data_IF_945741182018
#
_entry.id   IF_945741182018
#
_cell.length_a   1.000
_cell.length_b   1.000
_cell.length_c   1.000
_cell.angle_alpha   90.00
_cell.angle_beta   90.00
_cell.angle_gamma   90.00
#
_symmetry.space_group_name_H-M   'P 1'
#
loop_
_entity.id
_entity.type
_entity.pdbx_description
1 polymer ?
#
# COMPACT_ATOMS: atom_id res chain seq x y z
N UNK A 1 20.12 12.73 -35.97
CA UNK A 1 19.96 11.73 -35.41
C UNK A 1 19.77 12.40 -33.79
N UNK A 2 18.19 12.49 -33.73
CA UNK A 2 17.82 13.33 -32.27
C UNK A 2 17.83 12.59 -31.08
N UNK A 3 18.90 13.14 -30.57
CA UNK A 3 18.82 12.46 -28.81
C UNK A 3 17.40 12.45 -28.43
N UNK A 4 16.67 11.56 -28.15
CA UNK A 4 15.52 11.87 -27.40
C UNK A 4 15.77 12.18 -25.52
N UNK A 5 15.29 13.47 -25.02
CA UNK A 5 15.53 13.90 -23.90
C UNK A 5 15.51 12.43 -22.62
N UNK A 6 16.40 12.18 -21.78
CA UNK A 6 16.18 11.07 -20.65
C UNK A 6 15.20 11.26 -20.02
N UNK A 7 14.86 12.44 -19.49
CA UNK A 7 13.46 13.17 -18.83
C UNK A 7 11.94 12.40 -19.72
N UNK A 8 11.95 11.98 -21.01
CA UNK A 8 10.69 11.90 -21.54
C UNK A 8 10.59 10.41 -21.59
N UNK A 9 11.72 9.65 -21.44
CA UNK A 9 11.86 8.18 -21.91
C UNK A 9 11.35 7.73 -20.49
N UNK A 10 12.01 8.46 -19.50
CA UNK A 10 11.38 7.98 -17.59
C UNK A 10 10.07 8.35 -17.88
N UNK A 11 9.46 9.24 -18.00
CA UNK A 11 8.13 9.81 -18.33
C UNK A 11 7.00 8.08 -18.86
N UNK A 12 7.36 7.81 -20.06
CA UNK A 12 7.24 7.01 -20.76
C UNK A 12 7.36 5.36 -19.98
N UNK A 13 8.54 5.42 -19.65
CA UNK A 13 8.64 4.34 -18.66
C UNK A 13 7.33 3.80 -17.17
N UNK A 14 7.17 5.42 -16.45
CA UNK A 14 6.58 4.95 -15.61
C UNK A 14 5.02 4.91 -15.39
N UNK A 15 4.60 5.26 -16.86
CA UNK A 15 3.02 5.61 -17.28
C UNK A 15 3.04 3.88 -17.67
N UNK A 16 4.21 3.44 -18.11
CA UNK A 16 3.73 2.03 -18.89
C UNK A 16 3.49 0.63 -17.63
N UNK A 17 4.49 1.19 -16.28
CA UNK A 17 4.82 0.64 -15.22
C UNK A 17 3.30 0.12 -14.57
N UNK A 18 2.61 1.51 -14.58
CA UNK A 18 1.22 1.92 -13.62
C UNK A 18 -0.05 1.16 -14.88
N UNK A 19 0.55 0.94 -15.64
CA UNK A 19 -0.31 0.18 -16.95
C UNK A 19 -0.21 -1.18 -16.53
N UNK A 20 0.90 -1.90 -16.37
CA UNK A 20 1.11 -3.59 -15.77
C UNK A 20 0.68 -3.56 -14.61
N UNK A 21 0.66 -2.53 -13.38
CA UNK A 21 -0.05 -3.33 -12.09
C UNK A 21 -1.60 -3.70 -12.17
N UNK A 22 -2.07 -2.04 -12.57
CA UNK A 22 -3.44 -2.41 -12.50
C UNK A 22 -3.87 -2.83 -13.80
N UNK A 23 -3.13 -3.60 -14.64
CA UNK A 23 -3.74 -4.57 -15.98
C UNK A 23 -4.42 -5.63 -15.30
N UNK A 24 -3.52 -6.30 -14.03
CA UNK A 24 -3.55 -7.35 -13.55
C UNK A 24 -4.80 -7.97 -12.80
N UNK A 25 -5.70 -6.74 -12.16
CA UNK A 25 -7.01 -7.17 -11.67
C UNK A 25 -8.21 -6.78 -12.75
N UNK A 26 -7.88 -6.89 -14.13
CA UNK A 26 -8.65 -6.85 -15.42
C UNK A 26 -8.44 -7.62 -16.17
N UNK A 27 -7.43 -9.02 -16.22
CA UNK A 27 -7.28 -10.14 -17.20
C UNK A 27 -8.27 -10.42 -17.29
N UNK A 28 -8.84 -11.62 -18.56
CA UNK A 28 -9.66 -12.37 -18.50
C UNK A 28 -9.19 -13.37 -17.44
N UNK A 29 -10.03 -13.93 -17.03
CA UNK A 29 -9.90 -15.59 -16.61
C UNK A 29 -9.72 -16.37 -18.12
N UNK A 30 -8.74 -17.20 -17.96
CA UNK A 30 -8.69 -18.05 -19.09
C UNK A 30 -9.45 -19.01 -19.00
N UNK A 31 -10.86 -19.12 -19.32
CA UNK A 31 -11.81 -19.82 -19.25
C UNK A 31 -12.20 -20.66 -20.81
N UNK A 32 -12.08 -22.03 -21.20
CA UNK A 32 -11.68 -22.51 -21.98
C UNK A 32 -13.48 -22.62 -22.67
N UNK A 33 -14.64 -21.64 -22.54
CA UNK A 33 -15.91 -21.68 -22.55
C UNK A 33 -15.64 -20.35 -24.26
N UNK A 34 -16.32 -21.28 -25.67
CA UNK A 34 -16.14 -20.29 -26.46
C UNK A 34 -17.42 -19.67 -26.53
N UNK A 35 -18.15 -19.50 -25.54
CA UNK A 35 -19.28 -18.53 -25.60
C UNK A 35 -18.94 -16.91 -25.55
N UNK A 36 -17.99 -16.58 -26.00
CA UNK A 36 -17.46 -14.52 -25.47
C UNK A 36 -16.69 -13.99 -25.56
N UNK A 37 -16.12 -14.49 -27.09
CA UNK A 37 -14.61 -14.42 -27.34
C UNK A 37 -14.53 -12.67 -27.83
N UNK A 38 -15.89 -11.82 -28.25
CA UNK A 38 -15.53 -10.41 -28.80
C UNK A 38 -15.40 -9.23 -27.84
N UNK A 39 -15.79 -9.48 -26.52
CA UNK A 39 -15.70 -9.03 -25.33
C UNK A 39 -14.97 -9.83 -23.71
N UNK A 40 -13.92 -10.11 -24.13
CA UNK A 40 -13.28 -10.62 -22.95
C UNK A 40 -14.16 -10.71 -21.88
N UNK A 41 -14.39 -12.41 -21.06
CA UNK A 41 -14.80 -12.73 -20.19
C UNK A 41 -14.36 -12.38 -18.26
N UNK A 42 -14.36 -11.14 -18.65
CA UNK A 42 -13.88 -10.74 -17.31
C UNK A 42 -14.61 -10.68 -16.11
N UNK A 43 -13.90 -11.27 -14.82
CA UNK A 43 -14.93 -11.18 -13.25
C UNK A 43 -15.38 -10.28 -13.06
N UNK A 44 -15.98 -10.01 -13.22
CA UNK A 44 -17.27 -8.57 -12.69
C UNK A 44 -17.33 -8.82 -11.21
N UNK A 45 -16.41 -8.40 -10.32
CA UNK A 45 -16.58 -8.61 -8.70
C UNK A 45 -17.78 -7.62 -8.26
N UNK A 46 -17.79 -6.57 -9.17
CA UNK A 46 -19.28 -5.85 -8.90
C UNK A 46 -20.28 -6.64 -8.80
N UNK A 47 -20.42 -7.75 -9.98
CA UNK A 47 -21.66 -8.69 -9.75
C UNK A 47 -21.38 -9.44 -8.59
N UNK A 48 -20.56 -9.61 -7.69
CA UNK A 48 -20.48 -10.54 -6.32
C UNK A 48 -21.46 -10.29 -5.87
N UNK A 49 -22.29 -11.19 -4.72
CA UNK A 49 -22.74 -10.68 -3.45
C UNK A 49 -21.66 -9.80 -2.38
N UNK A 50 -21.85 -9.18 -1.25
CA UNK A 50 -21.24 -8.38 -0.47
C UNK A 50 -20.59 -8.89 0.31
N UNK A 51 -21.18 -10.27 0.60
CA UNK A 51 -20.54 -11.14 1.54
C UNK A 51 -19.33 -11.67 0.66
N UNK A 52 -19.58 -11.76 0.18
CA UNK A 52 -18.30 -12.56 -1.06
C UNK A 52 -17.10 -11.76 -1.69
N UNK A 53 -17.60 -10.76 -1.75
CA UNK A 53 -16.71 -9.13 -2.18
C UNK A 53 -15.38 -9.28 -0.58
N UNK A 54 -16.29 -9.17 0.55
CA UNK A 54 -15.87 -8.93 1.81
C UNK A 54 -15.28 -10.32 2.24
N UNK A 55 -15.57 -11.33 1.79
CA UNK A 55 -14.48 -12.48 1.68
C UNK A 55 -13.70 -12.56 1.18
N UNK A 56 -13.32 -11.72 0.22
CA UNK A 56 -12.33 -11.67 -1.13
C UNK A 56 -11.29 -10.57 -0.30
N UNK A 57 -11.60 -9.47 -0.06
CA UNK A 57 -11.09 -8.63 1.17
C UNK A 57 -10.36 -9.41 2.06
N UNK A 58 -10.80 -9.73 2.77
CA UNK A 58 -10.57 -10.99 3.80
C UNK A 58 -8.87 -11.33 3.39
N UNK A 59 -8.36 -11.93 2.55
CA UNK A 59 -7.38 -12.07 1.62
C UNK A 59 -6.37 -10.99 1.29
N UNK A 60 -6.76 -9.84 1.08
CA UNK A 60 -5.92 -8.71 0.50
C UNK A 60 -5.39 -8.54 1.66
N UNK A 61 -4.04 -8.01 1.16
CA UNK A 61 -3.04 -6.78 1.83
C UNK A 61 -3.82 -5.63 2.27
N UNK A 62 -3.85 -4.68 3.11
CA UNK A 62 -4.38 -3.77 3.84
C UNK A 62 -4.02 -2.82 2.60
N UNK A 63 -2.71 -2.47 1.91
CA UNK A 63 -2.35 -1.85 0.79
C UNK A 63 -3.38 -2.13 -0.11
N UNK A 64 -3.59 -3.28 -0.19
CA UNK A 64 -4.38 -3.58 -1.89
C UNK A 64 -6.30 -3.06 -1.69
N UNK A 65 -6.73 -3.63 -0.17
CA UNK A 65 -7.91 -2.92 0.70
C UNK A 65 -7.81 -1.55 0.22
N UNK A 66 -6.88 -0.62 -0.06
CA UNK A 66 -7.11 0.90 0.68
C UNK A 66 -6.47 1.00 -1.10
N UNK A 67 -6.18 0.48 -2.15
CA UNK A 67 -6.07 0.63 -3.34
C UNK A 67 -7.69 -0.02 -4.45
N UNK A 68 -8.25 -0.66 -3.47
CA UNK A 68 -9.48 -1.58 -4.26
C UNK A 68 -11.12 -0.81 -4.44
N UNK A 69 -10.70 0.30 -3.21
CA UNK A 69 -12.00 1.53 -3.37
C UNK A 69 -11.97 2.06 -4.45
N UNK A 70 -12.02 1.54 -5.82
CA UNK A 70 -12.60 2.26 -7.15
C UNK A 70 -13.79 3.29 -7.38
N UNK A 71 -14.94 1.99 -6.17
CA UNK A 71 -16.30 2.83 -6.23
C UNK A 71 -17.03 2.49 -4.95
N UNK A 72 -18.19 3.40 -4.62
CA UNK A 72 -18.68 3.91 -3.49
C UNK A 72 -19.15 2.52 -2.93
N UNK A 73 -19.46 1.66 -3.54
CA UNK A 73 -19.66 -0.01 -3.01
C UNK A 73 -18.66 -0.73 -2.17
N UNK A 74 -17.71 -0.86 -2.63
CA UNK A 74 -16.09 -1.05 -2.74
C UNK A 74 -15.83 -0.53 -1.59
N UNK A 75 -15.82 0.70 -1.30
CA UNK A 75 -15.52 1.61 -0.42
C UNK A 75 -16.25 1.46 0.91
N UNK A 76 -17.31 1.40 0.63
CA UNK A 76 -18.65 0.88 2.07
C UNK A 76 -18.28 -0.28 2.76
N UNK A 77 -18.13 -1.51 1.75
CA UNK A 77 -17.57 -2.85 1.72
C UNK A 77 -16.23 -2.77 2.64
N UNK A 78 -15.23 -2.00 2.45
CA UNK A 78 -14.05 -1.96 2.90
C UNK A 78 -13.93 -0.96 4.24
N UNK A 79 -14.95 -0.14 4.63
CA UNK A 79 -15.60 0.31 5.69
C UNK A 79 -16.00 -0.50 6.75
N UNK A 80 -16.69 -1.41 6.33
CA UNK A 80 -17.05 -2.16 7.14
C UNK A 80 -16.48 -3.83 7.52
N UNK A 81 -15.45 -3.65 6.98
CA UNK A 81 -14.50 -4.76 7.30
C UNK A 81 -13.29 -4.79 8.09
N UNK A 82 -13.21 -5.88 9.34
CA UNK A 82 -12.51 -5.39 9.78
C UNK A 82 -11.09 -6.27 9.68
N UNK A 83 -10.24 -5.99 10.20
CA UNK A 83 -8.90 -6.83 10.08
C UNK A 83 -8.05 -6.73 11.35
N UNK A 84 -7.14 -7.80 11.26
CA UNK A 84 -5.93 -7.77 12.15
C UNK A 84 -4.85 -7.43 11.98
N UNK A 85 -3.64 -7.03 11.89
CA UNK A 85 -2.48 -6.90 12.07
C UNK A 85 -1.99 -6.84 13.18
N UNK A 86 -1.03 -8.18 13.37
CA UNK A 86 -0.20 -8.42 14.69
C UNK A 86 0.80 -7.32 14.51
N UNK A 87 1.76 -6.70 13.97
CA UNK A 87 2.60 -5.95 13.55
C UNK A 87 2.79 -4.90 12.42
N UNK A 88 2.94 -3.21 13.14
CA UNK A 88 2.57 -2.38 11.67
C UNK A 88 3.67 -1.31 12.16
N UNK A 89 3.86 -1.03 11.30
CA UNK A 89 5.34 0.28 10.80
C UNK A 89 4.66 1.18 9.93
N UNK A 90 4.57 2.40 11.00
CA UNK A 90 3.68 4.14 10.41
C UNK A 90 5.42 4.45 10.10
N UNK A 91 6.14 5.20 9.11
CA UNK A 91 7.11 5.72 8.98
C UNK A 91 6.97 7.02 8.23
N UNK A 92 7.74 7.81 8.45
CA UNK A 92 8.10 9.21 7.25
C UNK A 92 9.31 9.01 6.71
N UNK A 93 9.80 8.98 5.99
CA UNK A 93 11.26 9.12 5.36
C UNK A 93 11.37 10.06 4.11
N UNK A 94 12.74 10.42 4.06
CA UNK A 94 12.90 11.37 2.69
C UNK A 94 12.98 10.66 1.65
N UNK A 95 12.55 11.54 0.37
CA UNK A 95 11.86 11.13 -1.13
C UNK A 95 13.69 10.80 -1.88
N UNK A 96 14.22 9.47 -1.29
CA UNK A 96 15.34 9.30 -2.39
C UNK A 96 14.82 9.25 -4.01
N UNK A 97 15.59 10.05 -4.55
CA UNK A 97 16.02 9.93 -5.66
C UNK A 97 15.80 8.30 -5.97
N UNK A 98 14.90 8.26 -7.94
CA UNK A 98 14.85 6.76 -8.55
C UNK A 98 16.55 6.14 -8.42
N UNK A 99 17.34 6.84 -9.29
CA UNK A 99 18.70 6.31 -9.55
C UNK A 99 20.07 5.88 -7.90
N UNK A 100 19.14 6.69 -6.79
CA UNK A 100 19.87 6.19 -5.91
C UNK A 100 19.02 5.16 -4.75
N UNK A 101 18.02 5.04 -5.21
CA UNK A 101 16.98 3.77 -4.74
C UNK A 101 17.79 2.27 -5.84
N UNK A 102 17.77 3.06 -7.12
CA UNK A 102 18.44 1.54 -7.71
C UNK A 102 19.85 1.41 -7.55
N UNK A 103 20.64 2.34 -7.15
CA UNK A 103 22.02 1.87 -6.85
C UNK A 103 21.67 1.40 -5.46
N UNK A 104 21.25 1.66 -4.45
CA UNK A 104 21.10 0.89 -3.22
C UNK A 104 20.32 -0.25 -3.22
N UNK A 105 19.68 -0.91 -4.41
CA UNK A 105 18.85 -2.26 -4.68
C UNK A 105 20.65 -3.07 -5.08
N UNK A 106 21.42 -2.85 -6.21
CA UNK A 106 22.22 -3.35 -7.13
C UNK A 106 23.32 -3.31 -5.81
N UNK A 107 23.61 -2.48 -5.31
CA UNK A 107 24.63 -2.56 -4.35
C UNK A 107 24.15 -3.96 -3.02
N UNK A 108 22.78 -3.77 -2.51
CA UNK A 108 22.57 -4.81 -1.64
C UNK A 108 22.92 -6.40 -1.85
N UNK A 109 22.81 -6.42 -3.08
CA UNK A 109 22.73 -7.72 -3.86
C UNK A 109 24.29 -8.36 -4.14
N UNK A 110 25.25 -7.20 -4.41
CA UNK A 110 26.80 -7.20 -4.63
C UNK A 110 27.31 -7.27 -3.20
N UNK A 111 26.72 -7.31 -2.25
CA UNK A 111 27.31 -7.52 -0.88
C UNK A 111 26.95 -8.41 0.28
N UNK A 112 26.99 -9.60 0.24
CA UNK A 112 26.74 -10.81 0.97
C UNK A 112 27.41 -10.46 2.26
N UNK A 113 26.65 -9.11 2.83
CA UNK A 113 27.23 -9.01 4.24
C UNK A 113 25.81 -10.06 5.18
N UNK A 114 26.72 -10.90 5.79
CA UNK A 114 26.31 -11.50 6.64
C UNK A 114 26.00 -10.63 8.03
N UNK A 115 24.94 -9.96 7.68
CA UNK A 115 25.00 -8.68 8.26
C UNK A 115 24.53 -9.84 10.15
N UNK A 116 25.65 -8.85 11.23
CA UNK A 116 26.07 -9.88 11.93
C UNK A 116 24.45 -9.38 13.03
N UNK A 117 23.37 -10.62 12.90
CA UNK A 117 22.28 -10.91 14.26
C UNK A 117 21.50 -9.64 14.64
N UNK A 118 21.59 -8.01 13.85
CA UNK A 118 20.49 -7.13 14.00
C UNK A 118 19.62 -7.46 13.44
N UNK A 119 18.29 -8.37 14.42
CA UNK A 119 17.19 -9.06 14.27
C UNK A 119 15.91 -7.54 13.55
N UNK A 120 16.42 -7.60 11.97
CA UNK A 120 15.05 -6.72 11.43
C UNK A 120 14.12 -7.20 11.96
N UNK A 121 13.42 -6.17 13.10
CA UNK A 121 12.18 -6.31 13.47
C UNK A 121 11.46 -6.57 11.74
N UNK A 122 10.72 -7.60 11.92
CA UNK A 122 9.87 -7.58 10.55
C UNK A 122 8.18 -7.46 10.68
N UNK A 123 8.06 -6.46 10.21
CA UNK A 123 6.63 -5.99 10.22
C UNK A 123 5.67 -6.25 9.30
N UNK A 124 4.49 -6.90 9.27
CA UNK A 124 3.43 -7.32 8.53
C UNK A 124 3.05 -6.25 7.34
N UNK A 125 2.81 -5.02 8.40
CA UNK A 125 2.14 -4.00 7.58
C UNK A 125 2.83 -2.88 7.55
N UNK A 126 3.60 -2.17 6.31
CA UNK A 126 4.40 -0.75 6.68
C UNK A 126 3.57 0.66 5.94
N UNK A 127 3.32 1.42 6.12
CA UNK A 127 3.22 2.43 5.85
C UNK A 127 3.85 3.57 5.59
N UNK A 128 3.93 4.15 4.79
CA UNK A 128 5.66 5.21 4.06
C UNK A 128 5.15 6.58 3.54
N UNK A 129 5.14 7.18 4.86
CA UNK A 129 5.01 8.89 4.45
C UNK A 129 6.39 9.61 3.37
N UNK A 130 6.55 10.41 2.47
CA UNK A 130 7.38 11.03 2.07
C UNK A 130 7.48 12.20 2.87
N UNK A 131 8.64 13.24 3.31
CA UNK A 131 8.83 14.35 3.73
C UNK A 131 8.56 15.20 2.75
N UNK A 132 7.58 16.20 2.95
CA UNK A 132 7.34 17.56 2.38
C UNK A 132 6.06 17.04 0.96
N UNK A 133 5.74 16.37 1.29
CA UNK A 133 3.96 15.47 0.39
C UNK A 133 3.10 15.75 1.44
N UNK A 134 1.78 16.64 1.18
CA UNK A 134 0.62 16.26 1.49
C UNK A 134 -0.02 15.09 1.37
N UNK A 135 -0.61 14.51 2.84
CA UNK A 135 -1.36 13.75 2.75
C UNK A 135 -2.85 13.65 3.40
N UNK A 136 -3.76 13.22 3.06
CA UNK A 136 -5.16 12.71 3.77
C UNK A 136 -5.12 12.39 4.92
N UNK A 137 -5.16 12.81 6.19
CA UNK A 137 -6.15 12.13 7.10
C UNK A 137 -7.00 10.90 7.00
N UNK A 138 -7.81 10.76 5.62
CA UNK A 138 -8.77 10.11 5.65
C UNK A 138 -7.98 8.20 5.57
N UNK A 139 -6.90 8.34 5.02
CA UNK A 139 -6.41 6.82 5.24
C UNK A 139 -6.29 6.60 6.65
N UNK A 140 -5.51 7.06 7.42
CA UNK A 140 -5.48 6.84 8.61
C UNK A 140 -6.72 6.94 9.52
N UNK A 141 -7.48 7.93 9.26
CA UNK A 141 -9.11 7.41 10.08
C UNK A 141 -9.37 5.55 9.75
N UNK A 142 -9.61 5.28 8.77
CA UNK A 142 -9.78 4.17 8.30
C UNK A 142 -9.17 3.51 8.79
N UNK A 143 -8.07 3.06 9.34
CA UNK A 143 -7.04 2.69 9.77
C UNK A 143 -7.68 2.04 11.58
N UNK A 144 -7.55 3.77 11.81
CA UNK A 144 -7.91 3.52 13.24
C UNK A 144 -9.51 3.08 13.32
N UNK A 145 -10.59 3.06 12.23
CA UNK A 145 -11.76 2.52 12.65
C UNK A 145 -11.69 1.01 12.48
N UNK A 146 -10.58 -0.05 11.53
CA UNK A 146 -11.19 -0.97 10.81
C UNK A 146 -9.66 -1.91 11.45
N UNK A 147 -8.68 -1.29 11.47
CA UNK A 147 -7.69 -2.34 12.31
C UNK A 147 -7.69 -2.65 13.51
N UNK A 148 -7.38 -3.60 14.14
CA UNK A 148 -7.02 -4.15 14.90
C UNK A 148 -5.27 -4.54 15.53
N UNK A 149 -4.78 -3.78 16.25
CA UNK A 149 -3.31 -4.02 15.80
C UNK A 149 -2.83 -4.72 16.93
N UNK A 150 -2.44 -5.41 16.96
CA UNK A 150 -1.17 -6.02 17.95
C UNK A 150 -0.37 -5.03 18.60
N UNK A 151 0.77 -4.50 17.46
CA UNK A 151 2.37 -4.19 17.63
C UNK A 151 1.99 -2.80 16.94
N UNK A 152 2.19 -1.68 17.39
CA UNK A 152 2.37 -0.35 16.37
C UNK A 152 3.22 0.41 16.87
N UNK A 153 4.21 0.48 15.97
CA UNK A 153 5.54 1.32 15.61
C UNK A 153 5.41 2.57 14.86
N UNK A 154 5.06 3.69 15.58
CA UNK A 154 5.07 4.97 14.58
C UNK A 154 6.80 5.78 14.79
N UNK A 155 7.12 6.21 13.99
CA UNK A 155 8.32 6.73 13.37
C UNK A 155 7.69 7.86 12.31
N UNK A 156 7.56 9.24 12.80
CA UNK A 156 7.37 9.92 12.42
C UNK A 156 7.89 11.43 13.05
N UNK A 157 8.31 12.14 12.11
CA UNK A 157 9.56 13.19 12.32
C UNK A 157 8.89 14.88 12.06
N UNK A 158 7.84 15.04 11.32
CA UNK A 158 7.13 16.22 10.67
C UNK A 158 6.65 16.84 12.05
N UNK A 159 6.49 17.73 11.88
CA UNK A 159 5.54 18.62 13.01
C UNK A 159 4.13 19.47 12.17
N UNK A 160 3.90 19.22 11.48
CA UNK A 160 2.59 19.66 10.67
C UNK A 160 1.72 19.26 11.21
N UNK A 161 0.36 20.04 11.14
CA UNK A 161 -1.11 19.89 11.31
C UNK A 161 -1.37 18.33 11.38
N UNK A 162 -1.01 17.39 10.28
CA UNK A 162 -1.33 16.24 9.76
C UNK A 162 -0.60 15.28 10.70
N UNK A 163 0.90 15.48 11.26
CA UNK A 163 1.13 14.72 11.96
C UNK A 163 0.18 14.67 13.73
N UNK A 164 -0.05 15.86 13.89
CA UNK A 164 -0.99 15.74 14.66
C UNK A 164 -1.88 15.41 15.11
N UNK A 165 -2.90 15.36 13.44
CA UNK A 165 -4.26 14.34 13.22
C UNK A 165 -3.68 13.32 13.70
N UNK A 166 -2.62 12.77 13.12
CA UNK A 166 -2.09 11.11 12.77
C UNK A 166 -2.66 11.22 14.60
N UNK A 167 -1.57 11.59 15.04
CA UNK A 167 -0.95 11.19 16.75
C UNK A 167 -2.34 11.28 17.57
N UNK A 168 -3.92 12.36 17.27
CA UNK A 168 -4.81 12.28 17.75
C UNK A 168 -5.52 10.80 17.32
N UNK A 169 -5.27 10.47 15.94
CA UNK A 169 -6.02 9.69 15.53
C UNK A 169 -5.79 8.06 16.22
N UNK A 170 -4.38 7.77 16.41
CA UNK A 170 -3.60 7.00 16.89
C UNK A 170 -3.82 6.72 18.44
N UNK A 171 -4.32 7.28 19.03
CA UNK A 171 -5.36 7.64 20.53
C UNK A 171 -6.62 6.96 20.49
N UNK A 172 -7.66 6.75 19.44
CA UNK A 172 -8.54 6.17 19.11
C UNK A 172 -8.54 4.38 18.72
N UNK A 173 -6.99 4.00 18.28
CA UNK A 173 -6.72 2.65 17.91
C UNK A 173 -6.72 2.24 18.92
N UNK A 174 -7.56 0.78 18.76
CA UNK A 174 -7.63 -0.28 19.63
C UNK A 174 -6.39 -0.82 19.27
N UNK A 175 -5.47 -0.87 20.20
CA UNK A 175 -3.81 -1.40 20.31
C UNK A 175 -3.68 -1.77 21.29
N UNK A 176 -3.10 -3.08 21.32
CA UNK A 176 -2.38 -3.93 22.54
C UNK A 176 -0.99 -3.19 23.09
N UNK A 177 -0.37 -3.20 22.39
CA UNK A 177 1.05 -2.12 22.69
C UNK A 177 0.88 -0.91 21.80
N UNK A 178 1.88 0.04 22.00
CA UNK A 178 2.17 1.12 21.20
C UNK A 178 3.93 1.39 21.78
N UNK A 179 4.42 1.61 20.27
CA UNK A 179 5.87 2.13 20.31
C UNK A 179 6.09 3.40 19.92
N UNK A 180 6.27 4.30 20.50
CA UNK A 180 6.42 5.50 20.13
C UNK A 180 7.74 6.11 19.69
N UNK A 181 8.45 6.29 19.01
CA UNK A 181 10.03 6.90 19.02
C UNK A 181 9.39 8.64 17.94
N UNK A 182 9.71 9.63 19.08
CA UNK A 182 9.70 10.98 18.72
C UNK A 182 11.44 10.82 18.19
N UNK A 183 12.33 11.21 17.31
CA UNK A 183 13.03 11.62 16.99
C UNK A 183 13.62 12.94 16.54
#
# INVERSE_FOLDING_TARGET
QMSLDPVEELVDGLEKMEELYLGNFNQPIETDNEIGKEHGDYFNILGLPTELISYVFSFMSMEDRLRARVNKRLDIIELESKYEVEHMLIEEIEEVPIEVKEWMMEMKDAVDVEDGDEKKEKFDQRITFYKGKSYSSDCMKRIAQNASIGVLKIELSGSEKFHREIFNLIKDINIDFLISESR
#
